data_IF_213378774079
#
_entry.id   IF_213378774079
#
_cell.length_a   1.000
_cell.length_b   1.000
_cell.length_c   1.000
_cell.angle_alpha   90.00
_cell.angle_beta   90.00
_cell.angle_gamma   90.00
#
_symmetry.space_group_name_H-M   'P 1'
#
loop_
_entity.id
_entity.type
_entity.pdbx_description
1 polymer ?
#
# COMPACT_ATOMS: atom_id res chain seq x y z
N UNK A 1 11.89 13.64 -5.69
CA UNK A 1 11.68 12.67 -6.79
C UNK A 1 13.13 12.16 -6.03
N UNK A 2 12.54 11.25 -5.06
CA UNK A 2 13.84 10.68 -4.27
C UNK A 2 13.58 9.19 -3.61
N UNK A 3 14.36 7.94 -3.54
CA UNK A 3 13.98 6.97 -2.65
C UNK A 3 14.18 6.91 -1.46
N UNK A 4 13.78 6.90 -0.62
CA UNK A 4 13.54 7.33 1.02
C UNK A 4 14.00 5.97 1.95
N UNK A 5 14.22 6.62 2.79
CA UNK A 5 14.74 5.09 4.08
C UNK A 5 13.29 4.81 4.26
N UNK A 6 13.15 3.12 4.46
CA UNK A 6 11.95 2.57 4.97
C UNK A 6 12.00 2.73 6.32
N UNK A 7 11.47 2.66 7.19
CA UNK A 7 11.30 2.91 8.60
C UNK A 7 11.44 1.33 8.85
N UNK A 8 11.74 1.04 9.85
CA UNK A 8 11.42 -0.58 10.56
C UNK A 8 10.57 -0.63 11.62
N UNK A 9 10.06 -1.97 11.44
CA UNK A 9 9.63 -2.43 12.84
C UNK A 9 10.21 -2.20 14.29
N UNK A 10 9.60 -1.56 15.46
CA UNK A 10 10.06 -0.85 16.01
C UNK A 10 10.57 0.40 16.18
N UNK A 11 10.52 1.55 15.17
CA UNK A 11 10.59 2.82 15.19
C UNK A 11 9.11 3.29 15.40
N UNK A 12 9.14 4.40 16.51
CA UNK A 12 7.89 4.54 17.26
C UNK A 12 7.57 5.24 15.95
N UNK A 13 7.49 6.15 14.95
CA UNK A 13 6.71 6.80 13.95
C UNK A 13 5.81 5.96 13.23
N UNK A 14 5.83 4.40 13.09
CA UNK A 14 5.04 3.30 12.65
C UNK A 14 3.91 3.26 13.29
N UNK A 15 3.70 3.90 14.82
CA UNK A 15 2.64 3.59 15.75
C UNK A 15 1.90 4.75 15.71
N UNK A 16 2.47 6.12 14.94
CA UNK A 16 1.77 6.83 14.93
C UNK A 16 0.11 6.86 14.10
N UNK A 17 -1.10 7.24 14.12
CA UNK A 17 -1.85 7.71 13.52
C UNK A 17 -1.95 8.11 12.57
N UNK A 18 -1.97 7.59 11.34
CA UNK A 18 -2.26 8.74 9.74
C UNK A 18 -3.03 9.56 9.84
N UNK A 19 -2.92 10.42 9.16
CA UNK A 19 -3.93 12.06 9.05
C UNK A 19 -4.56 11.87 7.81
N UNK A 20 -5.69 12.11 7.50
CA UNK A 20 -6.17 12.25 6.40
C UNK A 20 -5.66 13.08 5.31
N UNK A 21 -5.39 13.03 4.28
CA UNK A 21 -5.20 14.18 3.55
C UNK A 21 -6.27 15.16 3.65
N UNK A 22 -6.07 16.66 3.50
CA UNK A 22 -6.98 17.41 3.64
C UNK A 22 -6.83 18.31 1.94
N UNK A 23 -5.75 18.52 1.52
CA UNK A 23 -5.60 19.17 0.22
C UNK A 23 -4.93 18.30 -1.35
N UNK A 24 -5.94 18.10 -2.04
CA UNK A 24 -5.61 17.31 -3.02
C UNK A 24 -4.83 18.45 -4.22
N UNK A 25 -3.92 17.46 -5.32
CA UNK A 25 -3.52 17.95 -6.34
C UNK A 25 -2.40 19.07 -5.92
N UNK A 26 -1.97 19.36 -4.87
CA UNK A 26 -1.05 19.97 -4.15
C UNK A 26 0.74 19.22 -5.00
N UNK A 27 1.61 19.91 -5.00
CA UNK A 27 3.13 20.11 -5.19
C UNK A 27 3.71 19.16 -4.37
N UNK A 28 3.33 19.21 -2.86
CA UNK A 28 3.48 18.29 -1.53
C UNK A 28 3.35 17.02 -1.54
N UNK A 29 1.66 16.67 -2.48
CA UNK A 29 1.36 15.61 -2.73
C UNK A 29 1.90 14.80 -3.44
N UNK A 30 2.25 15.31 -5.03
CA UNK A 30 2.77 15.04 -6.19
C UNK A 30 3.94 14.22 -5.86
N UNK A 31 5.03 15.22 -4.80
CA UNK A 31 6.51 14.97 -4.31
C UNK A 31 6.11 13.70 -3.44
N UNK A 32 5.36 13.36 -2.36
CA UNK A 32 5.43 12.75 -1.49
C UNK A 32 5.00 11.18 -2.65
N UNK A 33 4.03 11.04 -3.52
CA UNK A 33 3.52 9.90 -4.08
C UNK A 33 4.33 9.45 -5.12
N UNK A 34 5.34 10.72 -5.30
CA UNK A 34 6.79 10.11 -6.84
C UNK A 34 7.74 9.30 -5.67
N UNK A 35 8.03 9.91 -4.41
CA UNK A 35 9.13 9.79 -3.55
C UNK A 35 8.51 8.00 -2.93
N UNK A 36 7.54 7.76 -2.90
CA UNK A 36 6.64 6.52 -2.25
C UNK A 36 7.18 5.31 -3.74
N UNK A 37 6.62 6.07 -4.97
CA UNK A 37 6.66 4.96 -6.04
C UNK A 37 8.57 4.75 -6.43
N UNK A 38 9.08 5.71 -6.39
CA UNK A 38 10.79 5.50 -6.68
C UNK A 38 11.14 4.86 -5.43
N UNK A 39 10.88 4.62 -3.95
CA UNK A 39 11.02 3.96 -3.25
C UNK A 39 10.58 2.30 -3.09
N UNK A 40 9.51 2.39 -3.46
CA UNK A 40 8.52 0.83 -3.73
C UNK A 40 9.43 -0.24 -4.98
N UNK A 41 9.95 1.01 -5.87
CA UNK A 41 10.52 0.08 -7.17
C UNK A 41 11.90 0.12 -7.03
N UNK A 42 12.70 0.52 -5.97
CA UNK A 42 14.08 0.42 -5.65
C UNK A 42 13.80 -0.75 -4.74
N UNK A 43 13.28 -0.53 -3.97
CA UNK A 43 13.14 -2.02 -3.16
C UNK A 43 12.43 -3.30 -3.27
N UNK A 44 11.78 -3.33 -4.57
CA UNK A 44 10.90 -4.02 -5.55
C UNK A 44 9.87 -5.16 -3.97
N UNK A 45 8.89 -4.11 -4.07
CA UNK A 45 7.45 -4.30 -3.31
C UNK A 45 6.67 -4.42 -4.04
N UNK A 46 5.32 -4.56 -3.36
CA UNK A 46 4.16 -4.84 -4.10
C UNK A 46 3.10 -3.31 -3.50
N UNK A 47 3.44 -2.76 -2.72
CA UNK A 47 2.89 -1.77 -1.79
C UNK A 47 3.84 -1.43 -1.14
N UNK A 48 3.25 0.16 -1.29
CA UNK A 48 4.26 0.93 0.43
C UNK A 48 2.98 2.06 0.59
N UNK A 49 2.95 2.12 2.11
CA UNK A 49 2.28 3.17 2.52
C UNK A 49 2.89 4.28 3.49
N UNK A 50 2.78 5.67 2.78
CA UNK A 50 3.21 6.99 3.22
C UNK A 50 3.99 7.05 4.51
N UNK A 51 3.14 6.11 5.92
CA UNK A 51 4.21 6.13 7.57
C UNK A 51 5.10 5.43 7.01
N UNK A 52 5.43 4.14 6.11
CA UNK A 52 6.86 3.93 6.10
C UNK A 52 8.10 3.89 5.75
N UNK A 53 7.87 5.94 5.32
CA UNK A 53 9.20 6.58 4.51
C UNK A 53 8.54 7.74 5.45
N UNK A 54 7.78 7.72 6.75
CA UNK A 54 8.17 8.83 7.73
C UNK A 54 6.79 9.70 7.51
N UNK A 55 6.29 9.65 6.78
CA UNK A 55 5.25 10.75 6.61
C UNK A 55 3.97 10.15 6.90
N UNK A 56 3.41 10.96 8.21
CA UNK A 56 1.89 10.65 8.84
C UNK A 56 0.96 10.79 7.89
N UNK A 57 0.49 10.28 6.77
CA UNK A 57 -0.45 10.79 6.26
C UNK A 57 -1.34 9.32 5.45
N UNK A 58 -2.62 9.18 5.54
CA UNK A 58 -3.42 7.84 4.58
C UNK A 58 -2.94 8.22 3.36
N UNK A 59 -2.14 7.91 2.98
CA UNK A 59 -1.47 7.64 1.56
C UNK A 59 -0.81 6.14 1.22
N UNK A 60 -1.27 5.41 0.39
CA UNK A 60 -0.69 4.02 0.17
C UNK A 60 -0.56 4.04 -1.38
N UNK A 61 0.23 3.02 -2.04
CA UNK A 61 0.10 2.73 -3.79
C UNK A 61 0.76 1.46 -3.25
N UNK A 62 0.10 0.83 -4.31
CA UNK A 62 0.23 -0.74 -4.61
C UNK A 62 0.30 -0.91 -6.27
N UNK A 63 0.92 -2.12 -6.41
CA UNK A 63 0.59 -2.50 -7.70
C UNK A 63 2.31 -3.11 -8.46
N UNK A 64 1.91 -4.77 -8.83
CA UNK A 64 2.53 -5.48 -9.53
C UNK A 64 2.60 -5.76 -10.50
N UNK A 65 2.97 -5.65 -11.32
CA UNK A 65 3.24 -6.56 -12.96
C UNK A 65 3.38 -7.78 -12.58
N UNK A 66 4.97 -8.07 -12.38
CA UNK A 66 5.45 -9.31 -12.05
C UNK A 66 6.47 -9.07 -10.89
N UNK A 67 6.53 -9.83 -9.70
CA UNK A 67 7.55 -9.73 -8.97
C UNK A 67 8.30 -11.18 -8.66
N UNK A 68 9.65 -11.38 -8.59
CA UNK A 68 10.24 -12.45 -8.38
C UNK A 68 9.92 -13.00 -7.03
N UNK A 69 9.07 -12.06 -5.73
CA UNK A 69 8.86 -12.92 -4.65
C UNK A 69 7.31 -13.41 -4.48
N UNK A 70 6.78 -12.90 -5.95
CA UNK A 70 5.47 -13.30 -5.77
C UNK A 70 5.25 -14.07 -7.08
N UNK A 71 6.14 -15.22 -8.03
CA UNK A 71 6.26 -15.45 -9.43
C UNK A 71 4.70 -15.78 -10.00
N UNK A 72 4.21 -16.44 -9.03
CA UNK A 72 3.12 -17.32 -9.29
C UNK A 72 1.66 -16.44 -9.66
N UNK A 73 1.40 -14.87 -9.00
CA UNK A 73 0.41 -14.29 -8.29
C UNK A 73 0.51 -13.60 -9.70
N UNK A 74 -1.05 -13.19 -9.66
CA UNK A 74 -1.69 -12.39 -10.81
C UNK A 74 -1.42 -11.16 -10.70
N UNK A 75 -1.17 -10.56 -11.75
CA UNK A 75 -0.74 -8.99 -11.83
C UNK A 75 -2.24 -7.97 -10.69
N UNK A 76 -1.19 -6.92 -10.08
CA UNK A 76 -2.06 -6.02 -9.38
C UNK A 76 -1.43 -4.70 -10.14
N UNK A 77 -3.05 -4.04 -10.73
CA UNK A 77 -2.98 -2.63 -11.44
C UNK A 77 -2.05 -1.69 -10.07
N UNK A 78 -1.35 -0.58 -10.87
CA UNK A 78 -0.51 -0.02 -10.48
C UNK A 78 -1.54 1.42 -9.81
N UNK A 79 -1.53 1.46 -8.35
CA UNK A 79 -2.96 2.50 -7.80
C UNK A 79 -2.03 3.41 -6.91
N UNK A 80 -2.40 4.40 -6.72
CA UNK A 80 -2.26 5.50 -6.10
C UNK A 80 -3.63 5.92 -5.07
N UNK A 81 -3.48 5.51 -4.18
CA UNK A 81 -4.92 5.44 -2.83
C UNK A 81 -4.53 6.56 -1.76
N UNK A 82 -5.57 8.15 -1.80
CA UNK A 82 -5.55 8.49 -1.07
C UNK A 82 -6.53 8.36 0.21
N UNK A 83 -6.64 8.24 1.49
CA UNK A 83 -7.66 8.33 2.63
C UNK A 83 -8.46 7.09 2.02
N UNK A 84 -8.16 5.71 1.81
CA UNK A 84 -8.36 5.03 1.85
C UNK A 84 -9.52 4.27 2.66
N UNK A 85 -10.46 3.54 2.02
CA UNK A 85 -11.79 2.84 3.45
C UNK A 85 -11.45 1.34 2.45
N UNK A 86 -11.43 0.21 3.45
CA UNK A 86 -11.85 -0.63 3.09
C UNK A 86 -12.70 -1.60 3.80
N UNK A 87 -13.59 -2.29 3.06
CA UNK A 87 -14.99 -3.10 3.06
C UNK A 87 -14.84 -4.31 2.76
N UNK A 88 -14.92 -5.12 3.84
CA UNK A 88 -14.84 -6.67 3.54
C UNK A 88 -16.29 -7.37 2.80
N UNK A 89 -16.24 -7.86 1.50
CA UNK A 89 -17.15 -8.24 0.39
C UNK A 89 -18.12 -9.45 1.60
N UNK A 90 -17.08 -10.46 2.13
CA UNK A 90 -17.57 -11.51 2.72
C UNK A 90 -17.28 -11.72 3.97
N UNK A 91 -17.38 -12.71 4.57
CA UNK A 91 -16.65 -13.21 6.01
C UNK A 91 -15.40 -14.48 5.53
N UNK A 92 -15.20 -14.79 4.51
CA UNK A 92 -14.35 -15.92 4.06
C UNK A 92 -12.68 -15.24 4.27
N UNK A 93 -12.26 -15.81 4.96
CA UNK A 93 -10.59 -15.39 4.99
C UNK A 93 -10.17 -16.80 4.63
N UNK A 94 -8.71 -16.58 4.00
CA UNK A 94 -7.37 -17.27 3.58
C UNK A 94 -6.17 -16.55 4.28
N UNK A 95 -5.31 -17.71 4.93
CA UNK A 95 -4.30 -17.84 5.43
C UNK A 95 -3.51 -17.59 4.15
N UNK A 96 -2.50 -17.20 4.03
CA UNK A 96 -1.25 -16.51 2.60
C UNK A 96 0.29 -15.90 2.85
N UNK A 97 1.14 -16.29 2.66
CA UNK A 97 2.47 -16.11 3.19
C UNK A 97 2.57 -14.41 2.76
N UNK A 98 2.91 -13.35 3.12
CA UNK A 98 3.16 -12.21 3.19
C UNK A 98 4.54 -11.75 3.78
N UNK A 99 5.51 -10.88 3.50
CA UNK A 99 6.57 -10.10 3.96
C UNK A 99 6.03 -8.60 3.34
N UNK A 100 6.95 -7.72 4.59
CA UNK A 100 6.73 -6.01 4.76
C UNK A 100 8.06 -6.11 4.24
N UNK A 101 8.08 -4.58 4.07
CA UNK A 101 9.20 -4.33 3.62
C UNK A 101 9.87 -3.53 5.21
N UNK A 102 8.83 -2.77 5.56
CA UNK A 102 9.42 -2.42 7.24
C UNK A 102 9.96 -3.76 8.19
N UNK A 103 9.63 -5.08 7.59
CA UNK A 103 10.25 -5.94 8.43
C UNK A 103 10.66 -6.99 7.20
N UNK A 104 12.18 -6.23 7.22
CA UNK A 104 13.14 -7.35 6.18
C UNK A 104 13.70 -8.21 6.99
N UNK A 105 13.44 -9.47 6.17
CA UNK A 105 14.24 -10.92 6.20
C UNK A 105 13.06 -12.13 6.45
N UNK A 106 12.28 -11.16 6.75
CA UNK A 106 11.16 -12.14 7.44
C UNK A 106 9.57 -12.46 6.66
N UNK A 107 8.85 -13.17 6.73
CA UNK A 107 7.98 -13.67 6.10
C UNK A 107 6.87 -13.93 6.90
N UNK A 108 5.42 -14.20 6.73
CA UNK A 108 4.30 -14.89 7.77
C UNK A 108 3.49 -15.14 7.49
N UNK A 109 2.69 -15.86 7.52
CA UNK A 109 1.52 -16.37 7.31
C UNK A 109 0.03 -15.43 8.26
N UNK A 110 -0.27 -14.67 7.27
CA UNK A 110 -1.70 -13.75 7.95
C UNK A 110 -3.09 -14.13 7.13
N UNK A 111 -3.84 -14.00 7.64
CA UNK A 111 -5.23 -14.35 7.30
C UNK A 111 -5.93 -13.35 6.91
N UNK A 112 -6.71 -12.83 5.31
CA UNK A 112 -6.85 -12.16 5.11
C UNK A 112 -8.65 -12.34 4.38
N UNK A 113 -8.97 -11.44 3.96
CA UNK A 113 -10.46 -11.04 3.37
C UNK A 113 -10.11 -11.86 1.71
N UNK A 114 -10.72 -12.50 1.42
CA UNK A 114 -10.51 -13.04 0.13
C UNK A 114 -11.01 -11.77 -1.09
N UNK A 115 -12.09 -11.30 -0.36
CA UNK A 115 -13.11 -10.49 -1.60
C UNK A 115 -12.93 -9.35 -0.49
N UNK A 116 -13.12 -7.65 -1.02
CA UNK A 116 -12.85 -6.58 -0.55
C UNK A 116 -13.35 -5.22 -1.69
N UNK A 117 -13.79 -4.55 -0.93
CA UNK A 117 -13.97 -2.92 -1.48
C UNK A 117 -13.07 -1.98 -1.12
N UNK A 118 -12.47 -1.56 -1.89
CA UNK A 118 -11.52 -0.51 -1.26
C UNK A 118 -11.87 0.85 -2.33
N UNK A 119 -11.66 2.22 -1.33
CA UNK A 119 -12.08 3.28 -2.09
C UNK A 119 -11.74 3.80 -1.67
N UNK A 120 -11.35 5.22 -2.22
CA UNK A 120 -10.63 7.01 -1.94
C UNK A 120 -10.55 7.21 -2.83
N UNK A 121 -9.85 8.42 -3.18
CA UNK A 121 -9.46 9.44 -4.00
C UNK A 121 -7.88 9.39 -4.66
N UNK A 122 -7.63 9.16 -5.81
CA UNK A 122 -6.20 9.42 -6.58
C UNK A 122 -5.76 11.26 -6.17
N UNK A 123 -4.46 10.92 -6.28
CA UNK A 123 -3.80 12.47 -5.78
C UNK A 123 -4.59 13.77 -6.37
N UNK A 124 -4.84 13.93 -7.27
CA UNK A 124 -5.94 14.62 -7.62
C UNK A 124 -7.51 15.10 -7.24
N UNK A 125 -8.06 14.02 -6.59
CA UNK A 125 -9.05 14.22 -5.94
C UNK A 125 -10.17 13.74 -6.45
N UNK A 126 -9.77 12.73 -7.46
CA UNK A 126 -10.64 11.57 -8.21
C UNK A 126 -11.26 10.55 -7.66
N UNK A 127 -12.67 10.41 -7.54
CA UNK A 127 -12.76 9.15 -6.40
C UNK A 127 -12.59 7.70 -7.36
N UNK A 128 -11.91 7.00 -6.15
CA UNK A 128 -11.66 5.54 -6.73
C UNK A 128 -12.80 4.66 -5.98
N UNK A 129 -13.50 3.84 -6.50
CA UNK A 129 -13.87 2.60 -5.74
C UNK A 129 -13.90 1.65 -6.71
N UNK A 130 -13.06 0.75 -6.15
CA UNK A 130 -13.05 -0.80 -6.87
C UNK A 130 -13.16 -2.34 -5.82
N UNK A 131 -13.76 -3.15 -6.52
CA UNK A 131 -14.19 -4.67 -5.70
C UNK A 131 -12.32 -5.73 -6.18
N UNK A 132 -11.58 -5.77 -5.61
CA UNK A 132 -10.89 -7.12 -6.14
C UNK A 132 -10.84 -8.39 -4.95
N UNK A 133 -10.66 -9.56 -5.21
CA UNK A 133 -10.35 -10.48 -4.88
C UNK A 133 -8.84 -11.22 -4.92
N UNK A 134 -8.76 -12.21 -4.30
CA UNK A 134 -7.23 -12.99 -4.25
C UNK A 134 -5.95 -12.16 -3.87
N UNK A 135 -5.30 -12.61 -4.26
CA UNK A 135 -3.82 -11.64 -4.15
C UNK A 135 -3.82 -9.98 -4.34
N UNK A 136 -5.03 -9.81 -5.28
CA UNK A 136 -4.78 -7.89 -5.39
C UNK A 136 -5.96 -7.60 -3.96
N UNK A 137 -6.78 -8.76 -3.58
CA UNK A 137 -7.19 -8.22 -2.20
C UNK A 137 -6.03 -8.45 -1.11
N UNK A 138 -5.55 -9.74 -0.70
CA UNK A 138 -4.17 -9.71 0.15
C UNK A 138 -3.31 -8.41 0.33
N UNK A 139 -3.15 -7.92 -1.43
CA UNK A 139 -1.82 -6.35 -1.09
C UNK A 139 -2.31 -5.38 -0.53
N UNK A 140 -4.25 -5.35 -1.11
CA UNK A 140 -4.50 -4.57 -0.85
C UNK A 140 -4.98 -3.89 1.21
#
# INVERSE_FOLDING_TARGET
MAVREILKMGDPRLLRVAQPVANFGSAELDALVQDMKDTMVAANGAGLAAPQIGVPLRVVIFGMERNARYPDEDPVPYTELVNPVLTPLSDQIEEGWEGCLSVPGFRGIVPRWTRLRYAGFDPRGHAIERECSGFHARVV
#
